data_IF_138900857523
#
_entry.id   IF_138900857523
#
_cell.length_a   1.000
_cell.length_b   1.000
_cell.length_c   1.000
_cell.angle_alpha   90.00
_cell.angle_beta   90.00
_cell.angle_gamma   90.00
#
_symmetry.space_group_name_H-M   'P 1'
#
loop_
_entity.id
_entity.type
_entity.pdbx_description
1 polymer ?
#
# COMPACT_ATOMS: atom_id res chain seq x y z
N UNK A 1 2.53 35.59 -27.15
CA UNK A 1 4.54 34.97 -27.01
C UNK A 1 4.48 33.78 -27.50
N UNK A 2 5.85 33.84 -28.11
CA UNK A 2 6.30 32.78 -28.87
C UNK A 2 6.83 31.51 -28.43
N UNK A 3 7.28 31.66 -26.64
CA UNK A 3 8.20 31.10 -25.67
C UNK A 3 7.44 30.88 -24.46
N UNK A 4 7.79 30.14 -23.97
CA UNK A 4 7.29 29.73 -22.16
C UNK A 4 8.42 29.93 -21.51
N UNK A 5 8.51 30.09 -20.19
CA UNK A 5 9.69 30.71 -19.73
C UNK A 5 9.00 29.84 -18.00
N UNK A 6 10.71 29.29 -17.59
CA UNK A 6 10.61 28.99 -16.28
C UNK A 6 11.66 29.49 -15.62
N UNK A 7 11.05 29.85 -14.18
CA UNK A 7 12.08 30.58 -13.12
C UNK A 7 12.47 29.45 -12.46
N UNK A 8 13.61 28.84 -12.53
CA UNK A 8 14.52 28.32 -11.29
C UNK A 8 14.99 28.54 -10.05
N UNK A 9 14.64 28.10 -9.29
CA UNK A 9 15.04 28.48 -7.74
C UNK A 9 16.27 29.32 -7.53
N UNK A 10 16.70 29.25 -8.39
CA UNK A 10 18.53 29.95 -8.34
C UNK A 10 18.00 31.10 -9.00
N UNK A 11 17.07 31.50 -9.74
CA UNK A 11 16.73 32.80 -10.19
C UNK A 11 17.10 32.53 -12.17
N UNK A 12 17.71 31.44 -12.14
CA UNK A 12 18.02 31.33 -13.81
C UNK A 12 16.21 31.28 -14.08
N UNK A 13 16.27 31.90 -15.76
CA UNK A 13 15.30 31.66 -16.60
C UNK A 13 16.11 30.46 -17.67
N UNK A 14 14.81 29.79 -17.63
CA UNK A 14 14.63 28.53 -18.70
C UNK A 14 13.56 29.01 -19.64
N UNK A 15 14.04 29.65 -21.26
CA UNK A 15 13.13 29.62 -22.31
C UNK A 15 12.98 28.77 -22.93
N UNK A 16 11.25 28.35 -23.54
CA UNK A 16 11.39 27.21 -24.85
C UNK A 16 10.33 28.21 -25.15
N UNK A 17 11.35 28.10 -26.82
CA UNK A 17 10.66 27.99 -28.08
C UNK A 17 9.86 27.61 -28.19
N UNK A 18 8.73 28.54 -29.02
CA UNK A 18 7.33 28.24 -29.53
C UNK A 18 7.53 28.16 -31.38
N UNK A 19 8.25 26.87 -31.92
CA UNK A 19 7.56 27.09 -33.38
C UNK A 19 6.57 26.92 -34.10
N UNK A 20 5.29 26.11 -32.57
CA UNK A 20 4.54 25.74 -33.18
C UNK A 20 3.78 26.11 -31.71
N UNK A 21 1.91 25.68 -32.14
CA UNK A 21 1.21 25.64 -30.88
C UNK A 21 1.54 23.76 -30.31
N UNK A 22 2.14 23.86 -28.97
CA UNK A 22 2.87 22.52 -28.20
C UNK A 22 1.05 22.13 -27.51
N UNK A 23 1.05 20.86 -27.36
CA UNK A 23 0.48 20.19 -26.51
C UNK A 23 0.75 20.63 -25.16
N UNK A 24 0.09 20.65 -23.89
CA UNK A 24 0.59 20.52 -22.42
C UNK A 24 1.59 19.43 -22.66
N UNK A 25 1.38 18.32 -22.38
CA UNK A 25 2.14 16.48 -22.83
C UNK A 25 3.59 17.38 -23.62
N UNK A 26 3.49 17.62 -24.76
CA UNK A 26 4.92 18.17 -25.34
C UNK A 26 5.52 19.80 -24.87
N UNK A 27 4.89 20.32 -24.35
CA UNK A 27 5.64 21.17 -23.73
C UNK A 27 6.66 20.59 -22.02
N UNK A 28 5.57 19.86 -21.66
CA UNK A 28 5.90 19.35 -20.36
C UNK A 28 7.17 18.00 -20.68
N UNK A 29 7.33 17.57 -21.74
CA UNK A 29 8.55 16.97 -22.26
C UNK A 29 9.43 18.08 -23.14
N UNK A 30 9.23 18.54 -23.46
CA UNK A 30 10.24 19.97 -23.72
C UNK A 30 11.35 20.51 -22.39
N UNK A 31 10.43 20.67 -21.44
CA UNK A 31 11.29 21.36 -20.00
C UNK A 31 11.43 20.44 -19.75
N UNK A 32 10.84 19.16 -19.51
CA UNK A 32 11.58 17.85 -18.99
C UNK A 32 13.24 17.60 -19.38
N UNK A 33 13.37 17.74 -20.75
CA UNK A 33 14.65 17.21 -21.72
C UNK A 33 15.55 18.68 -21.22
N UNK A 34 15.21 20.01 -21.18
CA UNK A 34 15.71 20.88 -20.60
C UNK A 34 16.55 21.33 -19.64
N UNK A 35 15.28 20.83 -18.62
CA UNK A 35 15.77 20.11 -16.89
C UNK A 35 16.89 19.41 -16.93
N UNK A 36 16.49 18.08 -17.52
CA UNK A 36 17.52 17.28 -17.47
C UNK A 36 19.35 17.32 -17.87
N UNK A 37 18.96 18.18 -19.19
CA UNK A 37 20.50 18.87 -19.58
C UNK A 37 21.30 19.80 -18.39
N UNK A 38 20.00 20.58 -18.03
CA UNK A 38 20.97 21.61 -16.73
C UNK A 38 21.54 21.02 -15.34
N UNK A 39 20.16 20.31 -14.90
CA UNK A 39 20.85 19.63 -13.90
C UNK A 39 21.28 18.07 -13.81
N UNK A 40 21.66 17.25 -14.59
CA UNK A 40 22.03 15.91 -14.79
C UNK A 40 20.72 14.91 -14.75
N UNK A 41 20.28 15.28 -13.92
CA UNK A 41 19.35 14.08 -13.15
C UNK A 41 18.28 13.91 -14.27
N UNK A 42 17.60 12.43 -13.89
CA UNK A 42 16.48 12.19 -14.73
C UNK A 42 15.48 11.06 -13.63
N UNK A 43 14.42 11.40 -14.03
CA UNK A 43 13.71 10.74 -13.12
C UNK A 43 13.10 9.59 -13.64
N UNK A 44 12.44 8.52 -13.05
CA UNK A 44 12.69 7.21 -13.24
C UNK A 44 11.39 7.27 -14.12
N UNK A 45 10.25 7.80 -13.91
CA UNK A 45 8.87 7.92 -15.16
C UNK A 45 8.43 9.25 -15.74
N UNK A 46 9.88 9.99 -16.01
CA UNK A 46 10.04 10.90 -16.42
C UNK A 46 8.86 12.05 -16.32
N UNK A 47 7.76 12.56 -17.25
CA UNK A 47 7.07 13.29 -17.17
C UNK A 47 6.14 13.07 -16.45
N UNK A 48 5.97 12.02 -16.40
CA UNK A 48 4.99 11.35 -15.70
C UNK A 48 3.85 11.74 -14.15
N UNK A 49 2.63 12.24 -14.18
CA UNK A 49 2.08 12.82 -13.40
C UNK A 49 1.25 11.74 -12.57
N UNK A 50 0.69 10.84 -12.99
CA UNK A 50 -0.11 10.21 -12.53
C UNK A 50 0.44 8.97 -11.10
N UNK A 51 -0.45 8.73 -10.42
CA UNK A 51 0.00 8.28 -9.22
C UNK A 51 0.19 6.24 -9.44
N UNK A 52 -0.59 6.04 -10.15
CA UNK A 52 -0.77 4.53 -11.02
C UNK A 52 -0.78 4.68 -12.22
N UNK A 53 0.82 4.33 -13.17
CA UNK A 53 1.47 4.15 -14.34
C UNK A 53 0.72 2.74 -14.69
N UNK A 54 0.88 1.84 -13.66
CA UNK A 54 0.02 0.21 -14.22
C UNK A 54 -1.37 0.91 -15.08
N UNK A 55 -2.26 2.21 -14.50
CA UNK A 55 -3.16 1.77 -15.42
C UNK A 55 -3.03 2.57 -17.47
N UNK A 56 -2.01 2.82 -16.71
CA UNK A 56 -1.90 3.23 -18.54
C UNK A 56 -1.43 1.96 -19.10
N UNK A 57 -0.64 1.21 -18.60
CA UNK A 57 -0.46 -0.33 -18.97
C UNK A 57 -1.32 -1.09 -19.36
N UNK A 58 -2.64 -1.61 -18.48
CA UNK A 58 -3.56 -2.13 -18.25
C UNK A 58 -4.23 -1.45 -19.79
N UNK A 59 -4.70 -0.38 -19.32
CA UNK A 59 -5.24 0.03 -21.06
C UNK A 59 -4.93 -0.53 -22.03
N UNK A 60 -3.55 -0.20 -22.60
CA UNK A 60 -2.37 -0.35 -23.77
C UNK A 60 -2.95 -1.97 -24.11
N UNK A 61 -2.79 -2.49 -22.73
CA UNK A 61 -2.61 -4.72 -23.07
C UNK A 61 -4.38 -4.50 -23.38
N UNK A 62 -5.39 -3.73 -22.86
CA UNK A 62 -6.73 -4.18 -23.02
C UNK A 62 -6.52 -3.88 -24.99
N UNK A 63 -6.35 -2.63 -25.08
CA UNK A 63 -6.11 -2.09 -26.81
C UNK A 63 -5.45 -3.56 -27.44
N UNK A 64 -5.27 -4.27 -26.56
CA UNK A 64 -4.33 -5.37 -27.59
C UNK A 64 -2.71 -4.70 -28.05
N UNK A 65 -2.19 -3.88 -27.25
CA UNK A 65 -1.06 -4.00 -27.41
C UNK A 65 0.50 -4.66 -27.13
N UNK A 66 0.91 -5.27 -27.70
CA UNK A 66 1.87 -5.92 -26.95
C UNK A 66 3.64 -5.40 -26.74
N UNK A 67 4.55 -5.70 -25.85
CA UNK A 67 5.09 -5.37 -24.58
C UNK A 67 6.06 -4.54 -25.04
N UNK A 68 6.70 -4.77 -26.73
CA UNK A 68 7.63 -3.98 -27.18
C UNK A 68 6.63 -3.18 -27.74
N UNK A 69 6.01 -2.97 -28.36
CA UNK A 69 5.05 -1.35 -28.50
C UNK A 69 4.96 -0.75 -27.44
N UNK A 70 4.60 -1.20 -26.44
CA UNK A 70 4.20 -0.83 -25.42
C UNK A 70 5.46 -0.15 -24.48
N UNK A 71 6.73 -0.65 -24.93
CA UNK A 71 7.95 0.15 -24.04
C UNK A 71 8.24 1.37 -25.25
N UNK A 72 8.26 0.81 -26.88
CA UNK A 72 8.79 2.23 -27.15
C UNK A 72 7.80 2.81 -26.88
N UNK A 73 6.28 3.23 -27.29
CA UNK A 73 5.50 3.49 -26.82
C UNK A 73 5.92 4.67 -25.69
N UNK A 74 5.60 4.01 -24.45
CA UNK A 74 5.43 4.68 -23.31
C UNK A 74 6.98 5.67 -23.08
N UNK A 75 7.92 4.77 -23.41
CA UNK A 75 9.43 5.84 -23.31
C UNK A 75 8.92 6.95 -23.86
N UNK A 76 8.85 7.18 -25.27
CA UNK A 76 8.49 8.44 -26.08
C UNK A 76 7.58 9.01 -25.71
N UNK A 77 6.45 8.90 -25.07
CA UNK A 77 5.47 9.52 -24.46
C UNK A 77 5.51 10.10 -23.15
N UNK A 78 6.20 9.64 -22.19
CA UNK A 78 6.24 10.03 -21.01
C UNK A 78 8.07 10.48 -20.31
N UNK A 79 9.12 9.67 -21.10
CA UNK A 79 10.34 9.89 -21.35
C UNK A 79 10.59 9.07 -19.63
N UNK A 80 9.87 8.42 -19.18
CA UNK A 80 10.31 7.29 -18.49
C UNK A 80 11.22 6.53 -19.04
N UNK A 81 12.09 5.55 -17.69
CA UNK A 81 13.13 4.69 -17.84
C UNK A 81 12.56 3.40 -18.53
N UNK A 82 13.72 2.49 -19.21
CA UNK A 82 13.18 0.89 -19.64
C UNK A 82 12.56 0.35 -18.28
N UNK A 83 13.37 0.34 -17.15
CA UNK A 83 13.29 -0.14 -16.31
C UNK A 83 11.68 -0.54 -15.57
N UNK A 84 11.56 0.78 -15.21
CA UNK A 84 9.86 1.54 -15.23
C UNK A 84 8.73 1.09 -15.88
N UNK A 85 9.75 1.29 -17.09
CA UNK A 85 8.15 1.08 -18.06
C UNK A 85 8.33 -0.79 -18.21
N UNK A 86 8.59 -0.99 -18.30
CA UNK A 86 8.76 -2.64 -18.28
C UNK A 86 8.30 -3.32 -16.83
N UNK A 87 8.91 -3.06 -15.71
CA UNK A 87 8.02 -2.86 -14.51
C UNK A 87 6.24 -2.68 -14.64
N UNK A 88 6.00 -1.70 -15.15
CA UNK A 88 4.67 -1.26 -15.46
C UNK A 88 3.63 -1.76 -15.95
N UNK A 89 4.15 -2.74 -17.35
CA UNK A 89 3.68 -3.70 -18.03
C UNK A 89 3.88 -5.06 -17.43
N UNK A 90 4.74 -5.41 -17.12
CA UNK A 90 4.78 -6.59 -16.20
C UNK A 90 3.36 -6.58 -14.97
N UNK A 91 3.51 -5.58 -14.19
CA UNK A 91 2.20 -5.50 -13.07
C UNK A 91 0.85 -5.21 -13.82
N UNK A 92 1.12 -4.58 -14.80
CA UNK A 92 -0.49 -4.66 -15.45
C UNK A 92 -1.06 -6.17 -15.99
N UNK A 93 0.08 -6.98 -16.97
CA UNK A 93 -0.25 -8.38 -16.88
C UNK A 93 -0.75 -8.79 -15.97
N UNK A 94 0.02 -9.05 -14.70
CA UNK A 94 -0.27 -9.76 -13.42
C UNK A 94 -1.65 -9.33 -13.14
N UNK A 95 -2.06 -8.06 -12.94
CA UNK A 95 -3.25 -7.22 -12.40
C UNK A 95 -4.45 -7.84 -13.20
N UNK A 96 -3.77 -7.86 -14.37
CA UNK A 96 -5.03 -9.01 -15.51
C UNK A 96 -5.71 -9.49 -15.31
N UNK A 97 -4.55 -10.51 -14.88
CA UNK A 97 -4.82 -12.38 -14.67
C UNK A 97 -5.17 -12.25 -13.46
N UNK A 98 -5.18 -11.64 -12.58
CA UNK A 98 -6.02 -11.30 -11.19
C UNK A 98 -7.32 -10.83 -11.23
N UNK A 99 -7.60 -9.74 -11.65
CA UNK A 99 -9.16 -9.04 -12.37
C UNK A 99 -9.81 -9.99 -13.28
N UNK A 100 -9.58 -10.70 -13.68
CA UNK A 100 -10.13 -11.22 -14.93
C UNK A 100 -11.04 -12.49 -14.47
N UNK A 101 -10.80 -12.63 -12.74
CA UNK A 101 -11.58 -13.78 -11.77
C UNK A 101 -12.65 -13.26 -11.43
N UNK A 102 -12.54 -11.94 -11.14
CA UNK A 102 -13.74 -10.78 -10.87
C UNK A 102 -14.75 -10.69 -11.65
N UNK A 103 -15.87 -11.26 -11.23
CA UNK A 103 -17.41 -10.84 -12.06
C UNK A 103 -17.56 -9.50 -11.69
N UNK A 104 -17.13 -8.20 -13.23
CA UNK A 104 -16.93 -7.04 -12.85
C UNK A 104 -18.66 -6.62 -13.03
N UNK A 105 -19.66 -7.51 -13.71
CA UNK A 105 -20.92 -7.53 -13.94
C UNK A 105 -21.19 -7.01 -12.69
N UNK A 106 -21.64 -8.32 -11.79
CA UNK A 106 -22.67 -8.93 -10.90
C UNK A 106 -21.67 -8.95 -9.77
N UNK A 107 -20.42 -9.13 -10.05
CA UNK A 107 -20.09 -8.91 -8.30
C UNK A 107 -19.57 -7.11 -7.47
N UNK A 108 -19.35 -7.91 -6.44
CA UNK A 108 -18.50 -6.70 -5.66
C UNK A 108 -17.58 -7.19 -4.67
N UNK A 109 -17.15 -6.00 -3.77
CA UNK A 109 -16.25 -6.27 -3.07
C UNK A 109 -16.69 -5.55 -1.68
N UNK A 110 -16.48 -6.30 -0.58
CA UNK A 110 -17.11 -6.02 0.86
C UNK A 110 -15.78 -4.93 2.08
N UNK A 111 -15.48 -3.92 1.80
CA UNK A 111 -14.74 -3.36 3.05
C UNK A 111 -15.55 -3.32 4.28
N UNK A 112 -14.96 -3.38 5.13
CA UNK A 112 -15.54 -3.39 6.73
C UNK A 112 -14.31 -2.67 7.30
N UNK A 113 -14.73 -1.13 7.91
CA UNK A 113 -13.59 -0.73 8.44
C UNK A 113 -13.49 -1.01 10.09
N UNK A 114 -12.36 -0.72 11.07
CA UNK A 114 -12.26 -0.64 12.10
C UNK A 114 -11.71 0.24 12.40
N UNK A 115 -12.20 1.57 13.24
CA UNK A 115 -11.54 2.81 13.02
C UNK A 115 -10.85 2.93 14.21
N UNK A 116 -10.22 1.97 15.02
CA UNK A 116 -9.63 1.84 16.20
C UNK A 116 -7.98 1.36 16.27
N UNK A 117 -7.03 1.79 17.05
CA UNK A 117 -5.96 1.35 16.66
C UNK A 117 -5.50 0.87 18.44
N UNK A 118 -4.63 0.46 19.04
CA UNK A 118 -4.19 0.64 20.02
C UNK A 118 -3.60 1.67 20.82
N UNK A 119 -2.49 1.97 19.65
CA UNK A 119 -2.10 3.41 19.46
C UNK A 119 -2.38 4.24 18.33
N UNK A 120 -2.26 5.96 18.13
CA UNK A 120 -1.97 6.05 16.38
C UNK A 120 -0.21 6.52 16.47
N UNK A 121 -0.13 5.86 15.58
CA UNK A 121 1.35 5.99 14.92
C UNK A 121 1.46 7.14 14.26
N UNK A 122 3.19 8.06 14.40
CA UNK A 122 2.81 9.25 14.52
C UNK A 122 3.12 10.08 12.70
N UNK A 123 3.40 9.03 11.81
CA UNK A 123 2.96 9.25 10.28
C UNK A 123 1.83 8.54 9.60
N UNK A 124 0.62 7.98 10.55
CA UNK A 124 -0.56 8.02 10.19
C UNK A 124 -1.33 8.90 9.81
N UNK A 125 -2.21 8.81 8.55
CA UNK A 125 -3.10 9.72 8.22
C UNK A 125 -4.31 9.34 8.04
N UNK A 126 -4.85 7.63 8.49
CA UNK A 126 -6.12 7.14 8.49
C UNK A 126 -6.74 7.69 9.71
N UNK A 127 -7.84 7.90 8.99
CA UNK A 127 -9.01 8.15 10.01
C UNK A 127 -9.58 6.81 10.98
N UNK A 128 -8.44 6.98 12.21
CA UNK A 128 -8.40 6.23 13.29
C UNK A 128 -8.55 6.65 14.60
N UNK A 129 -8.91 6.24 15.66
CA UNK A 129 -8.27 7.13 16.80
C UNK A 129 -8.04 5.78 17.89
N UNK A 130 -7.10 6.42 18.91
CA UNK A 130 -6.68 5.44 19.71
C UNK A 130 -7.71 4.56 20.56
N UNK A 131 -7.25 3.90 20.80
CA UNK A 131 -8.56 2.37 21.30
C UNK A 131 -9.13 3.19 22.70
N UNK A 132 -7.92 3.97 23.48
CA UNK A 132 -8.10 4.33 24.86
C UNK A 132 -9.23 5.29 25.06
N UNK A 133 -9.29 6.07 24.18
CA UNK A 133 -10.56 7.23 24.32
C UNK A 133 -11.41 6.77 23.52
N UNK A 134 -12.07 5.69 23.24
CA UNK A 134 -13.13 4.89 22.39
C UNK A 134 -13.55 3.68 22.83
N UNK A 135 -13.17 3.52 23.82
CA UNK A 135 -13.48 1.63 24.47
C UNK A 135 -14.94 1.77 24.67
N UNK A 136 -15.38 2.98 25.18
CA UNK A 136 -16.85 2.65 25.95
C UNK A 136 -17.77 2.69 24.68
N UNK A 137 -17.28 3.34 23.00
CA UNK A 137 -18.01 2.96 21.88
C UNK A 137 -18.02 2.22 20.99
N UNK A 138 -17.21 1.04 21.64
CA UNK A 138 -16.51 0.03 20.33
C UNK A 138 -17.81 -1.03 20.26
N UNK A 139 -18.63 -1.18 21.77
CA UNK A 139 -20.03 -2.34 21.54
C UNK A 139 -20.89 -1.54 20.65
N UNK A 140 -21.19 0.11 20.76
CA UNK A 140 -22.17 0.66 20.13
C UNK A 140 -21.86 0.77 18.33
N UNK A 141 -20.52 1.07 18.05
CA UNK A 141 -20.07 0.50 16.78
C UNK A 141 -20.33 -0.36 16.00
N UNK A 142 -19.87 -1.39 16.95
CA UNK A 142 -20.24 -3.07 16.65
C UNK A 142 -21.22 -3.59 16.08
N UNK A 143 -22.68 -3.10 16.91
CA UNK A 143 -23.97 -3.00 17.18
C UNK A 143 -24.47 -2.17 15.59
N UNK A 144 -23.77 -1.14 14.96
CA UNK A 144 -24.28 0.01 14.30
C UNK A 144 -23.45 -0.59 12.62
N UNK A 145 -22.30 -1.44 13.09
CA UNK A 145 -21.58 -2.11 11.60
C UNK A 145 -22.55 -3.26 11.79
N UNK A 146 -22.73 -4.20 12.45
CA UNK A 146 -24.25 -5.55 12.27
C UNK A 146 -25.13 -4.79 11.63
N UNK A 147 -25.58 -3.64 11.90
CA UNK A 147 -27.23 -3.31 11.37
C UNK A 147 -26.54 -3.33 10.03
N UNK A 148 -25.77 -2.68 9.57
CA UNK A 148 -25.44 -2.02 8.34
C UNK A 148 -25.00 -3.59 7.79
N UNK A 149 -24.04 -4.61 8.16
CA UNK A 149 -24.09 -5.33 7.62
C UNK A 149 -25.24 -6.50 6.86
N UNK A 150 -26.39 -6.34 8.13
CA UNK A 150 -27.62 -6.82 7.68
C UNK A 150 -28.16 -6.25 6.46
N UNK A 151 -28.33 -5.29 6.84
CA UNK A 151 -28.85 -4.45 5.51
C UNK A 151 -28.03 -4.86 4.01
N UNK A 152 -26.71 -4.56 4.19
CA UNK A 152 -26.03 -4.84 3.09
C UNK A 152 -26.10 -6.12 2.14
N UNK A 153 -26.08 -7.37 3.33
CA UNK A 153 -26.83 -8.79 2.72
C UNK A 153 -27.81 -8.77 1.88
N UNK A 154 -29.35 -8.29 2.58
CA UNK A 154 -30.02 -7.81 2.06
C UNK A 154 -30.31 -7.39 0.76
N UNK A 155 -29.49 -6.30 0.46
CA UNK A 155 -29.50 -5.39 -1.01
C UNK A 155 -28.49 -5.73 -1.57
N UNK A 156 -27.69 -6.58 -1.26
CA UNK A 156 -26.79 -7.34 -1.93
C UNK A 156 -26.78 -8.84 -2.75
N UNK A 157 -28.01 -9.40 -1.88
CA UNK A 157 -28.48 -10.84 -1.98
C UNK A 157 -27.99 -11.59 -3.98
N UNK A 158 -28.52 -10.20 -4.72
CA UNK A 158 -28.32 -10.78 -6.05
C UNK A 158 -27.11 -10.44 -7.21
N UNK A 159 -25.91 -10.46 -6.10
CA UNK A 159 -25.08 -9.77 -6.19
C UNK A 159 -23.80 -11.01 -5.90
N UNK A 160 -22.77 -10.61 -6.45
CA UNK A 160 -22.00 -12.03 -6.62
C UNK A 160 -20.24 -11.60 -5.10
N UNK A 161 -20.28 -12.04 -4.26
CA UNK A 161 -19.29 -11.36 -3.11
C UNK A 161 -18.30 -11.85 -3.75
N UNK A 162 -16.91 -11.05 -4.13
CA UNK A 162 -15.78 -11.48 -4.83
C UNK A 162 -14.84 -11.84 -3.59
N UNK A 163 -14.67 -10.28 -2.65
CA UNK A 163 -13.76 -10.31 -1.91
C UNK A 163 -14.62 -9.86 -0.85
N UNK A 164 -13.75 -10.41 0.67
CA UNK A 164 -13.68 -9.61 1.75
C UNK A 164 -12.96 -8.94 2.54
N UNK A 165 -12.82 -7.20 2.61
CA UNK A 165 -11.85 -7.12 3.51
C UNK A 165 -11.90 -6.06 4.72
N UNK A 166 -10.93 -6.78 5.83
CA UNK A 166 -11.68 -6.42 7.26
C UNK A 166 -9.84 -5.54 7.28
N UNK A 167 -10.58 -3.77 7.53
CA UNK A 167 -9.30 -3.15 7.64
C UNK A 167 -9.66 -1.66 8.47
N UNK A 168 -8.71 -0.70 8.29
CA UNK A 168 -9.41 0.61 8.72
C UNK A 168 -8.18 0.95 9.95
N UNK A 169 -8.33 1.39 10.51
CA UNK A 169 -7.39 1.45 11.91
C UNK A 169 -6.41 -0.08 12.38
N UNK A 170 -7.17 -0.62 13.43
CA UNK A 170 -6.64 -1.84 13.45
C UNK A 170 -7.39 -3.47 13.81
N UNK A 171 -8.24 -3.85 13.10
CA UNK A 171 -8.71 -4.96 13.60
C UNK A 171 -8.87 -5.39 14.48
N UNK A 172 -7.82 -6.05 14.96
CA UNK A 172 -7.20 -7.08 16.08
C UNK A 172 -7.39 -6.03 17.57
N UNK A 173 -7.38 -4.65 17.58
CA UNK A 173 -8.24 -3.84 18.45
C UNK A 173 -8.91 -4.31 19.28
N UNK A 174 -10.45 -4.75 18.60
CA UNK A 174 -11.26 -5.62 18.77
C UNK A 174 -10.52 -7.26 19.93
N UNK A 175 -11.43 -7.35 20.96
CA UNK A 175 -11.31 -8.14 21.55
C UNK A 175 -11.36 -9.83 21.04
N UNK A 176 -11.31 -11.04 21.52
CA UNK A 176 -11.27 -12.26 20.62
C UNK A 176 -12.89 -12.25 20.23
N UNK A 177 -14.18 -11.97 21.69
CA UNK A 177 -15.02 -12.25 21.56
C UNK A 177 -15.84 -11.15 20.36
N UNK A 178 -15.42 -9.91 20.59
CA UNK A 178 -15.99 -9.35 19.86
C UNK A 178 -15.51 -9.38 17.90
N UNK A 179 -14.30 -9.69 17.68
CA UNK A 179 -13.53 -10.21 16.46
C UNK A 179 -14.62 -11.37 16.48
N UNK A 180 -14.91 -12.23 17.05
CA UNK A 180 -15.88 -13.55 16.57
C UNK A 180 -17.15 -13.38 16.70
N UNK A 181 -17.71 -12.17 16.88
CA UNK A 181 -19.18 -11.48 17.00
C UNK A 181 -19.19 -10.51 16.01
N UNK A 182 -18.56 -10.22 14.80
CA UNK A 182 -18.46 -9.53 13.55
C UNK A 182 -17.88 -10.51 12.60
N UNK A 183 -17.14 -11.29 12.98
CA UNK A 183 -16.94 -12.45 11.66
C UNK A 183 -18.16 -13.49 11.88
N UNK A 184 -19.41 -13.75 12.73
CA UNK A 184 -20.19 -14.64 12.96
C UNK A 184 -21.35 -13.61 12.22
N UNK A 185 -21.73 -12.41 12.16
CA UNK A 185 -22.43 -11.64 11.48
C UNK A 185 -22.15 -11.72 10.44
N UNK A 186 -21.20 -11.74 9.47
CA UNK A 186 -20.24 -11.26 8.20
C UNK A 186 -20.85 -13.12 7.48
N UNK A 187 -20.74 -14.14 8.30
CA UNK A 187 -21.15 -15.29 7.74
C UNK A 187 -22.73 -15.62 8.01
N UNK A 188 -23.69 -14.66 8.67
CA UNK A 188 -24.61 -14.89 9.20
C UNK A 188 -25.22 -14.11 7.47
N UNK A 189 -24.84 -13.30 6.97
CA UNK A 189 -25.32 -12.25 5.74
C UNK A 189 -24.81 -12.43 4.80
N UNK A 190 -23.56 -12.96 4.64
CA UNK A 190 -22.79 -12.92 2.92
C UNK A 190 -22.61 -14.24 2.63
N UNK A 191 -22.87 -14.85 1.44
CA UNK A 191 -22.81 -16.00 1.25
C UNK A 191 -21.07 -16.16 0.56
N UNK A 192 -20.34 -17.06 0.99
CA UNK A 192 -18.35 -17.06 0.52
C UNK A 192 -18.63 -18.13 -0.75
N UNK A 193 -19.67 -18.53 -1.60
CA UNK A 193 -19.64 -19.50 -3.00
C UNK A 193 -18.99 -18.98 -4.35
N UNK A 194 -18.92 -17.34 -3.91
CA UNK A 194 -17.96 -16.58 -5.09
C UNK A 194 -16.66 -16.09 -4.80
N UNK A 195 -16.54 -16.29 -3.43
CA UNK A 195 -15.46 -15.67 -2.44
C UNK A 195 -14.19 -15.91 -2.76
N UNK A 196 -13.48 -14.78 -3.52
CA UNK A 196 -11.60 -15.35 -3.80
C UNK A 196 -10.97 -14.61 -2.74
N UNK A 197 -10.88 -13.96 -2.32
CA UNK A 197 -10.11 -13.90 -0.98
C UNK A 197 -10.93 -13.17 -0.14
N UNK A 198 -10.87 -13.52 1.26
CA UNK A 198 -10.87 -12.92 2.52
C UNK A 198 -9.85 -12.32 3.42
N UNK A 199 -9.55 -10.98 3.70
CA UNK A 199 -8.74 -10.41 4.20
C UNK A 199 -8.85 -10.12 5.55
N UNK A 200 -7.98 -10.25 6.67
CA UNK A 200 -8.40 -9.42 8.17
C UNK A 200 -6.76 -8.61 7.91
N UNK A 201 -6.66 -7.60 8.22
CA UNK A 201 -5.37 -6.76 8.72
C UNK A 201 -5.50 -6.46 10.41
N UNK A 202 -4.48 -8.24 10.39
CA UNK A 202 -4.12 -8.35 11.63
C UNK A 202 -2.85 -6.99 12.38
N UNK A 203 -2.32 -6.09 11.50
CA UNK A 203 -1.74 -5.10 11.79
C UNK A 203 -0.55 -4.70 12.19
N UNK A 204 -1.32 -4.70 13.98
CA UNK A 204 -0.52 -4.62 14.89
C UNK A 204 -0.32 -5.35 15.63
N UNK A 205 1.32 -5.81 15.79
CA UNK A 205 1.47 -7.03 16.74
C UNK A 205 1.66 -6.83 18.47
N UNK A 206 1.17 -5.76 18.58
CA UNK A 206 0.81 -5.53 20.21
C UNK A 206 -0.54 -5.20 20.47
N UNK A 207 -1.30 -5.78 19.00
CA UNK A 207 -2.86 -6.24 19.65
C UNK A 207 -2.75 -7.61 19.29
N UNK A 208 -2.19 -8.32 18.74
CA UNK A 208 -2.13 -10.01 18.36
C UNK A 208 -2.31 -10.64 19.41
N UNK A 209 -3.35 -11.63 19.78
CA UNK A 209 -3.45 -12.46 20.51
C UNK A 209 -3.36 -13.93 20.09
N UNK A 210 -3.29 -15.11 20.35
CA UNK A 210 -3.28 -16.36 19.84
C UNK A 210 -4.58 -16.47 20.14
N UNK A 211 -5.83 -16.40 21.18
CA UNK A 211 -7.27 -16.31 20.64
C UNK A 211 -7.65 -15.33 19.70
N UNK A 212 -7.42 -14.45 19.21
CA UNK A 212 -7.88 -13.53 18.23
C UNK A 212 -7.84 -14.28 17.30
N UNK A 213 -6.14 -15.01 16.30
CA UNK A 213 -5.72 -15.25 15.73
C UNK A 213 -6.81 -16.78 15.37
N UNK A 214 -6.43 -17.25 16.75
CA UNK A 214 -7.60 -18.38 16.82
C UNK A 214 -8.98 -18.59 15.83
N UNK A 215 -9.77 -17.58 16.49
CA UNK A 215 -11.09 -17.30 15.74
C UNK A 215 -11.08 -16.28 14.74
N UNK A 216 -9.63 -15.81 13.88
CA UNK A 216 -9.93 -15.91 12.37
C UNK A 216 -9.60 -17.17 11.79
N UNK A 217 -8.89 -17.76 12.54
CA UNK A 217 -8.49 -19.39 11.34
C UNK A 217 -9.87 -20.19 11.37
N UNK A 218 -10.67 -20.00 12.71
CA UNK A 218 -11.91 -20.65 12.56
C UNK A 218 -12.89 -20.12 11.56
N UNK A 219 -12.50 -19.02 11.51
CA UNK A 219 -13.45 -18.37 10.27
C UNK A 219 -12.70 -18.13 9.04
N UNK A 220 -11.68 -19.09 8.54
CA UNK A 220 -11.50 -19.39 7.29
C UNK A 220 -11.15 -18.40 6.53
N UNK A 221 -10.42 -17.57 7.27
CA UNK A 221 -9.71 -16.18 6.73
C UNK A 221 -8.27 -16.52 5.67
N UNK A 222 -8.58 -16.16 4.51
CA UNK A 222 -7.92 -17.22 3.78
C UNK A 222 -6.36 -15.96 3.84
N UNK A 223 -6.12 -14.96 4.20
CA UNK A 223 -5.53 -13.98 3.98
C UNK A 223 -5.38 -13.16 5.38
N UNK A 224 -3.79 -12.73 6.09
CA UNK A 224 -3.84 -11.42 6.98
C UNK A 224 -2.42 -11.21 7.04
N UNK A 225 -2.80 -9.71 7.48
CA UNK A 225 -1.27 -8.97 7.34
C UNK A 225 -0.92 -8.85 8.99
N UNK A 226 0.70 -8.96 8.77
CA UNK A 226 1.18 -8.82 10.06
C UNK A 226 1.89 -7.34 9.67
N UNK A 227 2.12 -6.35 10.30
CA UNK A 227 2.76 -5.33 9.66
C UNK A 227 3.81 -4.91 10.68
N UNK A 228 5.23 -5.02 10.31
CA UNK A 228 6.18 -4.30 11.24
C UNK A 228 6.59 -2.95 11.34
N UNK A 229 7.21 -2.59 10.03
CA UNK A 229 6.95 -1.19 9.24
C UNK A 229 8.25 -1.12 9.09
N UNK A 230 9.28 -1.67 10.65
CA UNK A 230 10.39 -1.81 10.44
C UNK A 230 11.33 -3.08 11.24
N UNK A 231 12.04 -3.62 11.48
CA UNK A 231 12.89 -4.20 12.44
C UNK A 231 13.53 -3.76 13.45
N UNK A 232 13.76 -2.26 13.17
CA UNK A 232 14.54 -1.57 14.14
C UNK A 232 13.29 -1.50 15.24
N UNK A 233 13.60 -1.61 16.41
CA UNK A 233 13.68 -1.17 17.79
C UNK A 233 13.00 -0.07 18.04
N UNK A 234 14.40 0.56 18.10
CA UNK A 234 14.64 2.73 17.78
C UNK A 234 13.53 3.12 17.32
N UNK A 235 13.14 2.64 16.03
CA UNK A 235 12.41 3.06 14.90
C UNK A 235 11.17 2.59 15.48
N UNK A 236 10.85 1.70 16.26
CA UNK A 236 9.67 1.38 16.44
C UNK A 236 8.97 2.30 17.86
N UNK A 237 9.83 2.59 18.06
CA UNK A 237 9.72 3.63 19.14
C UNK A 237 9.42 4.71 18.89
N UNK A 238 10.49 5.52 18.12
CA UNK A 238 10.30 7.01 17.74
C UNK A 238 9.01 7.13 16.54
N UNK A 239 8.79 6.15 16.02
CA UNK A 239 7.38 6.34 15.07
C UNK A 239 6.08 5.70 16.09
N UNK A 240 5.98 6.07 17.41
CA UNK A 240 4.97 5.31 18.43
C UNK A 240 4.09 3.78 18.33
N UNK A 241 5.06 3.13 17.97
CA UNK A 241 4.84 1.77 17.88
C UNK A 241 5.39 0.95 19.08
N UNK A 242 4.19 0.53 19.91
CA UNK A 242 4.66 -0.28 21.29
C UNK A 242 4.94 -1.39 21.15
N UNK A 243 5.17 -2.00 20.21
CA UNK A 243 5.91 -3.28 19.91
C UNK A 243 7.04 -3.44 20.36
N UNK A 244 7.97 -4.45 20.60
CA UNK A 244 9.05 -5.07 19.93
C UNK A 244 9.09 -6.01 19.39
N UNK A 245 10.26 -5.82 18.26
CA UNK A 245 10.62 -6.78 16.90
C UNK A 245 10.84 -8.29 17.43
N UNK A 246 10.79 -8.65 18.99
CA UNK A 246 10.44 -10.21 19.05
C UNK A 246 9.05 -10.10 18.85
N UNK A 247 7.84 -9.13 19.97
CA UNK A 247 6.23 -9.25 19.08
C UNK A 247 6.31 -9.54 17.95
N UNK A 248 6.63 -9.45 16.89
CA UNK A 248 6.72 -9.33 15.13
C UNK A 248 6.78 -10.55 15.10
N UNK A 249 7.87 -11.45 15.59
CA UNK A 249 8.19 -12.51 15.43
C UNK A 249 7.87 -13.65 15.75
N UNK A 250 6.87 -13.31 16.94
CA UNK A 250 6.01 -14.58 17.68
C UNK A 250 4.76 -14.19 17.19
N UNK A 251 4.49 -13.53 16.90
CA UNK A 251 2.96 -13.05 16.28
C UNK A 251 2.91 -13.81 14.83
N UNK A 252 4.06 -13.80 14.00
CA UNK A 252 4.17 -14.49 12.79
C UNK A 252 4.30 -15.98 13.03
N UNK A 253 4.79 -16.41 13.57
CA UNK A 253 4.90 -17.87 14.20
C UNK A 253 3.80 -18.75 14.71
N UNK A 254 2.87 -17.75 15.77
CA UNK A 254 1.83 -18.22 16.11
C UNK A 254 1.14 -18.52 14.93
N UNK A 255 0.93 -17.23 13.97
CA UNK A 255 -0.07 -17.21 12.55
C UNK A 255 -0.28 -18.50 11.35
N UNK A 256 1.69 -19.03 11.55
CA UNK A 256 1.59 -19.80 10.84
C UNK A 256 1.44 -21.19 11.52
N UNK A 257 1.74 -21.25 13.36
CA UNK A 257 1.10 -22.45 13.52
C UNK A 257 -0.22 -22.80 13.62
N UNK A 258 -1.23 -21.70 13.06
CA UNK A 258 -2.29 -22.19 13.67
C UNK A 258 -3.29 -22.62 12.09
N UNK A 259 -2.05 -22.69 11.13
CA UNK A 259 -2.31 -23.20 9.57
C UNK A 259 -2.49 -21.94 8.60
N UNK A 260 -2.09 -20.35 9.20
CA UNK A 260 -1.70 -19.13 8.37
C UNK A 260 -0.99 -19.60 6.67
N UNK A 261 -1.72 -19.52 6.16
CA UNK A 261 -0.42 -19.81 4.72
C UNK A 261 -0.73 -18.97 3.72
N UNK A 262 -1.12 -17.40 3.89
CA UNK A 262 -0.84 -16.47 3.39
C UNK A 262 -0.84 -14.94 4.18
N UNK A 263 0.45 -14.75 4.53
CA UNK A 263 0.62 -13.64 5.49
C UNK A 263 1.44 -12.27 4.76
N UNK A 264 0.74 -11.55 4.66
CA UNK A 264 1.49 -10.64 4.59
C UNK A 264 2.33 -9.77 5.09
N UNK A 265 3.31 -8.94 4.90
CA UNK A 265 3.75 -7.78 5.64
C UNK A 265 3.80 -6.57 5.04
N UNK A 266 4.02 -5.43 5.81
CA UNK A 266 4.25 -3.95 5.47
C UNK A 266 5.25 -3.21 6.05
N UNK A 267 6.21 -3.03 5.10
CA UNK A 267 7.18 -1.87 5.68
C UNK A 267 6.88 -0.51 4.77
N UNK A 268 7.69 0.53 5.50
CA UNK A 268 8.11 1.71 5.50
C UNK A 268 9.65 2.08 5.23
N UNK A 269 9.88 2.23 3.90
CA UNK A 269 11.24 3.03 3.21
C UNK A 269 11.42 4.43 3.76
N UNK A 270 12.27 4.96 4.40
CA UNK A 270 12.24 6.20 5.03
C UNK A 270 11.79 6.73 5.83
N UNK A 271 11.76 5.90 6.64
CA UNK A 271 11.62 6.03 8.25
C UNK A 271 12.60 7.08 9.15
N UNK A 272 11.79 8.01 9.87
CA UNK A 272 13.19 9.02 10.49
C UNK A 272 13.65 8.12 11.23
N UNK A 273 15.75 8.76 10.52
CA UNK A 273 16.39 8.32 11.24
C UNK A 273 16.91 6.75 11.00
N UNK A 274 16.30 6.26 9.87
CA UNK A 274 17.00 5.00 9.25
C UNK A 274 17.98 5.34 8.37
N UNK A 275 18.66 4.60 7.91
CA UNK A 275 19.51 4.37 6.77
C UNK A 275 19.50 3.19 6.12
N UNK A 276 20.16 2.99 5.12
CA UNK A 276 19.95 1.78 4.17
C UNK A 276 20.23 1.09 4.80
N UNK A 277 21.24 0.92 5.98
CA UNK A 277 21.90 -0.26 6.04
C UNK A 277 20.68 -1.14 7.35
N UNK A 278 20.14 0.06 7.86
CA UNK A 278 18.65 -0.18 8.70
C UNK A 278 18.29 -0.91 8.13
N UNK A 279 16.84 -0.49 6.68
CA UNK A 279 16.32 -1.30 5.91
C UNK A 279 16.78 -2.74 5.16
N UNK A 280 18.58 -2.70 5.33
CA UNK A 280 19.44 -3.95 4.84
C UNK A 280 18.93 -5.28 5.49
N UNK A 281 19.36 -4.69 7.18
CA UNK A 281 19.04 -5.62 7.91
C UNK A 281 17.53 -6.00 8.63
N UNK A 282 16.28 -5.09 8.10
CA UNK A 282 15.37 -5.43 8.18
C UNK A 282 14.72 -6.17 7.16
N UNK A 283 14.89 -5.73 6.30
CA UNK A 283 15.08 -7.40 4.88
C UNK A 283 15.41 -8.79 5.16
N UNK A 284 16.91 -8.41 5.45
CA UNK A 284 17.56 -10.16 6.06
C UNK A 284 16.32 -10.60 7.12
N UNK A 285 16.00 -9.62 8.47
CA UNK A 285 15.02 -10.61 9.10
C UNK A 285 13.41 -11.01 8.28
N UNK A 286 13.00 -10.36 7.78
CA UNK A 286 11.88 -10.65 7.18
C UNK A 286 11.96 -11.71 5.95
N UNK A 287 13.38 -11.83 5.36
CA UNK A 287 13.59 -13.08 4.71
C UNK A 287 13.69 -14.03 5.33
N UNK A 288 14.09 -14.24 6.74
CA UNK A 288 13.92 -15.36 7.61
C UNK A 288 12.28 -15.60 8.05
N UNK A 289 11.58 -14.71 8.19
CA UNK A 289 10.38 -15.57 8.37
C UNK A 289 10.05 -16.44 7.19
N UNK A 290 9.92 -15.57 5.89
CA UNK A 290 9.28 -16.00 4.48
C UNK A 290 8.00 -15.81 4.38
N UNK A 291 7.65 -14.56 4.80
CA UNK A 291 6.29 -14.08 4.03
C UNK A 291 5.80 -14.51 3.02
N UNK A 292 4.29 -14.57 2.64
CA UNK A 292 3.81 -15.21 1.26
C UNK A 292 3.89 -13.73 0.59
N UNK A 293 3.64 -12.63 1.01
CA UNK A 293 3.42 -10.99 0.04
C UNK A 293 4.35 -10.29 0.96
N UNK A 294 4.96 -9.20 0.69
CA UNK A 294 5.71 -8.33 1.49
C UNK A 294 5.30 -7.10 0.23
N UNK A 295 4.69 -5.93 1.31
CA UNK A 295 4.24 -4.72 1.10
C UNK A 295 5.73 -3.92 1.58
N UNK A 296 5.92 -2.80 0.37
CA UNK A 296 6.99 -1.73 0.98
C UNK A 296 6.24 -0.27 0.33
N UNK A 297 6.16 0.22 1.51
CA UNK A 297 5.88 2.01 1.32
C UNK A 297 7.01 2.70 1.51
N UNK A 298 7.05 3.82 0.00
CA UNK A 298 7.56 5.11 0.90
C UNK A 298 7.24 6.03 1.76
N UNK A 299 7.76 6.26 2.82
CA UNK A 299 6.94 7.05 3.37
C UNK A 299 6.67 8.61 3.18
N UNK A 300 5.43 8.95 3.00
CA UNK A 300 5.08 10.22 2.97
C UNK A 300 3.81 10.81 4.21
N UNK A 301 4.67 12.29 4.54
CA UNK A 301 4.12 12.50 5.39
C UNK A 301 3.03 13.61 4.99
N UNK A 302 1.95 13.21 5.45
CA UNK A 302 0.66 13.74 4.88
C UNK A 302 0.10 14.44 6.02
N UNK A 303 -0.79 15.83 6.02
CA UNK A 303 -1.22 16.86 6.63
C UNK A 303 -1.59 16.61 7.95
N UNK A 304 -2.60 15.25 7.60
CA UNK A 304 -3.29 14.52 8.66
C UNK A 304 -2.54 14.08 9.75
N UNK A 305 -1.10 13.63 9.40
CA UNK A 305 -0.44 12.49 10.68
C UNK A 305 0.82 13.62 11.63
N UNK A 306 0.32 13.18 12.27
CA UNK A 306 0.89 13.61 13.72
C UNK A 306 2.20 14.35 13.30
N UNK A 307 3.19 13.95 12.40
CA UNK A 307 4.20 14.32 11.95
C UNK A 307 4.23 15.04 10.82
N UNK A 308 3.26 15.50 10.17
CA UNK A 308 3.07 16.81 9.30
C UNK A 308 2.09 17.59 9.64
N UNK A 309 1.77 17.93 11.44
CA UNK A 309 1.55 19.11 12.29
C UNK A 309 2.18 19.10 13.25
N UNK A 310 4.11 18.43 12.88
CA UNK A 310 4.50 18.99 13.66
C UNK A 310 5.65 20.19 13.28
N UNK A 311 5.58 21.56 13.92
CA UNK A 311 6.80 22.27 13.43
C UNK A 311 8.08 21.93 12.69
N UNK A 312 8.72 20.90 13.59
CA UNK A 312 9.64 20.19 13.14
C UNK A 312 9.39 18.86 12.18
N UNK A 313 9.27 18.88 10.85
CA UNK A 313 8.90 18.05 9.89
C UNK A 313 10.37 17.10 9.82
N UNK A 314 9.72 15.89 10.37
CA UNK A 314 10.98 15.04 9.89
C UNK A 314 11.39 15.02 8.72
N UNK A 315 12.85 15.13 8.17
CA UNK A 315 13.47 14.48 6.86
C UNK A 315 12.73 13.08 6.52
N UNK A 316 11.96 12.67 5.40
CA UNK A 316 12.58 11.92 4.43
C UNK A 316 13.60 11.35 4.62
N UNK A 317 14.08 9.82 4.80
CA UNK A 317 15.40 9.82 4.70
C UNK A 317 16.04 10.12 3.72
N UNK A 318 17.32 10.26 3.04
CA UNK A 318 17.93 10.82 1.81
C UNK A 318 17.34 9.25 0.82
N UNK A 319 18.32 8.21 1.52
CA UNK A 319 18.50 6.83 0.79
C UNK A 319 16.99 5.91 0.65
N UNK A 320 15.56 6.46 0.59
CA UNK A 320 14.41 6.51 0.23
C UNK A 320 14.54 5.28 -1.07
N UNK A 321 15.36 5.94 -2.18
CA UNK A 321 14.85 5.16 -3.39
C UNK A 321 15.65 4.17 -3.05
N UNK A 322 16.99 4.15 -2.92
CA UNK A 322 18.00 3.04 -2.22
C UNK A 322 17.00 2.00 -1.83
N UNK A 323 16.98 2.27 -0.72
CA UNK A 323 16.05 1.38 0.26
C UNK A 323 14.28 0.84 -0.61
N UNK A 324 13.64 1.14 -1.05
CA UNK A 324 12.96 0.64 -2.18
C UNK A 324 13.00 -0.58 -3.16
N UNK A 325 14.73 0.21 -3.71
CA UNK A 325 15.45 -0.33 -4.81
C UNK A 325 15.52 -2.03 -4.55
N UNK A 326 16.44 -2.02 -3.01
CA UNK A 326 16.64 -3.10 -2.16
C UNK A 326 15.20 -4.27 -1.96
N UNK A 327 14.61 -3.19 -1.15
CA UNK A 327 13.56 -4.40 -0.98
C UNK A 327 13.05 -5.05 -2.38
N UNK A 328 13.39 -4.41 -3.31
CA UNK A 328 12.52 -5.22 -4.70
C UNK A 328 13.41 -6.27 -4.88
N UNK A 329 14.72 -6.26 -5.12
CA UNK A 329 15.86 -6.74 -4.86
C UNK A 329 15.55 -8.18 -4.08
N UNK A 330 15.30 -8.15 -2.62
CA UNK A 330 15.37 -9.17 -1.89
C UNK A 330 13.95 -9.78 -1.61
N UNK A 331 12.74 -9.22 -2.46
CA UNK A 331 11.65 -9.55 -2.64
C UNK A 331 11.80 -10.69 -3.83
N UNK A 332 12.60 -10.30 -4.81
CA UNK A 332 12.68 -11.17 -6.34
C UNK A 332 13.45 -12.66 -5.54
N UNK A 333 14.53 -12.50 -5.00
CA UNK A 333 15.56 -13.07 -4.29
C UNK A 333 14.44 -14.46 -3.52
N UNK A 334 13.43 -13.87 -2.44
CA UNK A 334 12.22 -14.60 -1.98
C UNK A 334 11.31 -15.44 -2.77
N UNK A 335 11.82 -14.96 -4.26
CA UNK A 335 10.64 -15.26 -5.37
C UNK A 335 9.41 -14.71 -5.56
N UNK A 336 8.98 -13.62 -4.86
CA UNK A 336 8.22 -12.75 -4.86
C UNK A 336 7.66 -12.32 -5.97
N UNK A 337 6.93 -11.80 -6.60
CA UNK A 337 6.59 -10.96 -8.00
C UNK A 337 5.71 -10.06 -7.83
N UNK A 338 5.86 -8.80 -8.02
CA UNK A 338 4.97 -7.34 -8.03
C UNK A 338 4.04 -7.74 -8.33
N UNK A 339 2.93 -7.55 -8.04
CA UNK A 339 1.63 -7.29 -8.76
C UNK A 339 0.48 -6.24 -8.83
N UNK A 340 1.24 -5.35 -7.60
CA UNK A 340 0.67 -3.49 -7.16
C UNK A 340 1.87 -2.92 -7.34
N UNK A 341 1.35 -1.45 -8.12
CA UNK A 341 2.24 -0.66 -7.63
C UNK A 341 1.37 0.97 -7.85
N UNK A 342 1.85 1.15 -6.17
CA UNK A 342 1.36 2.79 -6.42
C UNK A 342 2.57 3.72 -6.04
N UNK A 343 2.33 5.11 -7.10
CA UNK A 343 3.75 6.16 -6.68
C UNK A 343 3.42 7.05 -6.03
N UNK A 344 3.90 7.68 -4.90
CA UNK A 344 4.09 8.58 -4.37
C UNK A 344 3.76 10.40 -4.89
N UNK A 345 2.91 11.45 -4.88
CA UNK A 345 3.29 11.78 -5.25
C UNK A 345 3.55 13.37 -4.18
N UNK A 346 4.78 14.22 -4.23
CA UNK A 346 5.47 15.28 -3.91
C UNK A 346 6.23 14.16 -2.93
N UNK A 347 6.95 13.20 -3.16
CA UNK A 347 8.36 12.75 -2.75
C UNK A 347 9.88 14.01 -3.20
#
# INVERSE_FOLDING_TARGET
SNYVEAVLPDGNRLAISREKELTKKELDRALYRKLKEITGRSLAWGVLTGVRPTKIAMKKLEEGMDKGAFVQWFQKENLASEEKTILAWEIANREKELLDRLDYENGYSLYVGIPFCPSVCSYCSFSSGALFDWKDSVEAYLDALCKELAYIGKVSVEKKLNTIYIGGGTPTTLTAGQLKRLLDCIDTYFSREHLLEYTVEAGRPDSITPEKLQVIAEHGISRISINPQTMQQKTLDLIGRKHTVSQICDAYHTARSLGFDNINMDLIAGLPGETLADMEDTLSQIKELEPDSLTVHSLAIKRAAKMGRSDEKPSVGPDTKEMVDEARRVAKEMGLLPYYLYRQKNI
#
